data_IF_327204013665
#
_entry.id   IF_327204013665
#
_cell.length_a   1.000
_cell.length_b   1.000
_cell.length_c   1.000
_cell.angle_alpha   90.00
_cell.angle_beta   90.00
_cell.angle_gamma   90.00
#
_symmetry.space_group_name_H-M   'P 1'
#
loop_
_entity.id
_entity.type
_entity.pdbx_description
1 polymer ?
#
# COMPACT_ATOMS: atom_id res chain seq x y z
N UNK A 1 -13.81 30.17 -28.35
CA UNK A 1 -14.21 29.49 -27.61
C UNK A 1 -13.58 28.10 -28.66
N UNK A 2 -12.67 27.30 -28.53
CA UNK A 2 -12.30 26.02 -29.29
C UNK A 2 -11.50 25.43 -28.34
N UNK A 3 -12.36 24.14 -27.53
CA UNK A 3 -11.89 23.10 -27.10
C UNK A 3 -10.81 22.27 -27.85
N UNK A 4 -9.66 21.99 -27.64
CA UNK A 4 -8.86 21.29 -28.81
C UNK A 4 -8.08 20.51 -27.69
N UNK A 5 -7.82 19.27 -28.08
CA UNK A 5 -6.82 18.51 -27.61
C UNK A 5 -7.23 17.89 -26.19
N UNK A 6 -6.89 16.55 -25.77
CA UNK A 6 -6.52 15.67 -26.93
C UNK A 6 -7.70 14.49 -26.01
N UNK A 7 -8.05 13.34 -27.42
CA UNK A 7 -8.54 11.92 -27.36
C UNK A 7 -7.57 10.87 -26.67
N UNK A 8 -8.02 10.02 -25.88
CA UNK A 8 -7.08 8.61 -25.80
C UNK A 8 -6.61 8.77 -24.62
N UNK A 9 -6.84 7.47 -23.55
CA UNK A 9 -6.79 6.34 -22.71
C UNK A 9 -7.47 6.94 -21.71
N UNK A 10 -9.03 6.82 -21.43
CA UNK A 10 -9.33 5.28 -20.95
C UNK A 10 -8.38 4.95 -20.83
N UNK A 11 -7.23 4.76 -19.89
CA UNK A 11 -6.33 4.18 -19.36
C UNK A 11 -7.11 2.63 -18.51
N UNK A 12 -7.34 1.74 -19.73
CA UNK A 12 -7.06 0.56 -19.79
C UNK A 12 -7.88 0.21 -18.38
N UNK A 13 -8.65 -0.61 -18.88
CA UNK A 13 -9.40 -1.47 -17.85
C UNK A 13 -8.66 -2.79 -17.91
N UNK A 14 -7.11 -2.53 -17.61
CA UNK A 14 -6.42 -4.03 -17.15
C UNK A 14 -6.88 -4.54 -16.06
N UNK A 15 -7.49 -5.97 -16.38
CA UNK A 15 -7.82 -6.94 -15.63
C UNK A 15 -6.81 -7.23 -14.20
N UNK A 16 -6.35 -6.08 -14.16
CA UNK A 16 -4.63 -6.21 -13.11
C UNK A 16 -5.43 -6.61 -11.67
N UNK A 17 -5.18 -7.84 -11.07
CA UNK A 17 -5.51 -8.91 -9.78
C UNK A 17 -5.19 -7.17 -9.15
N UNK A 18 -6.44 -6.68 -8.51
CA UNK A 18 -6.40 -5.33 -7.17
C UNK A 18 -6.65 -6.68 -5.94
N UNK A 19 -6.09 -5.99 -4.82
CA UNK A 19 -6.45 -6.39 -3.68
C UNK A 19 -6.56 -5.66 -3.00
N UNK A 20 -7.67 -6.59 -1.50
CA UNK A 20 -8.28 -4.93 -0.48
C UNK A 20 -6.20 -4.88 0.30
N UNK A 21 -6.70 -3.54 0.56
CA UNK A 21 -5.50 -2.80 1.24
C UNK A 21 -6.20 -2.31 2.64
N UNK A 22 -5.68 -2.50 3.47
CA UNK A 22 -6.24 -1.67 4.63
C UNK A 22 -4.86 -1.30 5.42
N UNK A 23 -4.87 0.37 5.44
CA UNK A 23 -3.74 0.79 6.66
C UNK A 23 -4.10 1.56 7.66
N UNK A 24 -3.21 0.56 8.61
CA UNK A 24 -3.45 1.49 9.64
C UNK A 24 -3.34 2.93 10.07
N UNK A 25 -4.65 3.47 10.48
CA UNK A 25 -4.45 5.19 10.97
C UNK A 25 -4.28 6.16 9.53
N UNK A 26 -4.80 5.41 8.17
CA UNK A 26 -5.18 6.02 6.99
C UNK A 26 -6.13 5.79 6.54
N UNK A 27 -7.16 6.31 6.53
CA UNK A 27 -8.50 5.91 6.37
C UNK A 27 -9.21 6.85 5.01
N UNK A 28 -7.86 7.52 4.35
CA UNK A 28 -7.74 8.42 3.24
C UNK A 28 -7.52 7.55 2.11
N UNK A 29 -6.63 6.32 2.56
CA UNK A 29 -5.91 5.50 1.34
C UNK A 29 -7.27 4.31 0.85
N UNK A 30 -6.96 4.00 -0.32
CA UNK A 30 -8.01 3.38 -1.34
C UNK A 30 -7.55 1.98 -0.97
N UNK A 31 -9.21 1.49 -0.51
CA UNK A 31 -9.11 0.42 -0.03
C UNK A 31 -9.28 -0.79 -0.98
N UNK A 32 -8.97 -0.88 -2.44
CA UNK A 32 -8.15 -1.52 -3.75
C UNK A 32 -7.23 -1.05 -4.10
N UNK A 33 -6.30 -1.79 -4.52
CA UNK A 33 -5.02 -1.30 -5.11
C UNK A 33 -4.51 -2.51 -5.82
N UNK A 34 -3.83 -2.19 -7.03
CA UNK A 34 -2.94 -3.16 -7.64
C UNK A 34 -1.52 -3.12 -7.47
N UNK A 35 -0.25 -4.18 -7.42
CA UNK A 35 0.82 -4.55 -6.62
C UNK A 35 1.50 -3.02 -7.48
N UNK A 36 1.55 -3.02 -8.11
CA UNK A 36 2.21 -1.44 -8.40
C UNK A 36 1.84 -0.36 -7.84
N UNK A 37 0.46 -0.08 -8.10
CA UNK A 37 -0.20 0.90 -6.98
C UNK A 37 0.42 0.71 -5.86
N UNK A 38 0.41 -0.69 -4.99
CA UNK A 38 0.82 -0.36 -3.43
C UNK A 38 2.39 -0.42 -3.28
N UNK A 39 3.02 -0.92 -3.98
CA UNK A 39 4.73 -0.66 -3.89
C UNK A 39 4.52 0.96 -3.95
N UNK A 40 4.02 1.61 -5.64
CA UNK A 40 4.18 2.94 -5.64
C UNK A 40 3.81 3.54 -4.04
N UNK A 41 3.00 3.49 -3.31
CA UNK A 41 2.21 4.66 -2.44
C UNK A 41 3.36 3.88 -1.26
N UNK A 42 3.61 2.54 -1.36
CA UNK A 42 4.49 2.65 -0.09
C UNK A 42 5.99 3.27 -0.11
N UNK A 43 6.70 3.42 -1.30
CA UNK A 43 7.56 3.98 -1.38
C UNK A 43 7.72 5.63 -1.45
N UNK A 44 6.20 6.26 -1.62
CA UNK A 44 6.04 7.22 -1.98
C UNK A 44 5.72 7.83 -0.45
N UNK A 45 4.75 7.20 0.52
CA UNK A 45 4.29 7.43 1.69
C UNK A 45 5.32 7.20 2.90
N UNK A 46 6.14 6.13 2.80
CA UNK A 46 6.61 5.30 3.59
C UNK A 46 8.19 5.10 3.78
N UNK A 47 9.41 5.67 4.93
CA UNK A 47 10.64 5.78 4.26
C UNK A 47 11.09 4.51 5.37
N UNK A 48 10.91 4.23 6.48
CA UNK A 48 11.16 2.84 7.66
C UNK A 48 10.50 3.55 8.75
N UNK A 49 10.32 2.35 9.69
CA UNK A 49 9.88 1.28 9.04
C UNK A 49 8.52 0.36 9.20
N UNK A 50 8.35 0.09 8.13
CA UNK A 50 6.81 -0.57 8.01
C UNK A 50 6.31 -2.16 8.20
N UNK A 51 5.29 -2.38 8.59
CA UNK A 51 5.16 -3.74 9.13
C UNK A 51 3.81 -3.89 7.69
N UNK A 52 4.20 -5.08 6.95
CA UNK A 52 3.02 -5.15 5.88
C UNK A 52 2.43 -6.79 6.35
N UNK A 53 1.24 -7.12 6.49
CA UNK A 53 0.29 -8.24 6.84
C UNK A 53 -0.40 -8.62 5.81
N UNK A 54 -0.29 -9.76 5.20
CA UNK A 54 -0.99 -10.66 4.37
C UNK A 54 -1.67 -11.72 4.90
N UNK A 55 -3.20 -12.01 4.54
CA UNK A 55 -3.87 -13.10 5.20
C UNK A 55 -3.67 -14.47 4.81
N UNK A 56 -2.15 -14.58 3.73
CA UNK A 56 -2.26 -16.09 3.14
C UNK A 56 -1.09 -16.32 3.70
N UNK A 57 0.42 -15.42 3.78
CA UNK A 57 1.36 -15.56 4.29
C UNK A 57 2.55 -14.58 5.54
N UNK A 58 1.32 -14.15 6.29
CA UNK A 58 1.79 -13.57 7.13
C UNK A 58 2.55 -12.27 7.30
N UNK A 59 3.39 -11.77 7.90
CA UNK A 59 4.07 -10.74 8.05
C UNK A 59 5.07 -10.84 6.61
N UNK A 60 5.15 -9.86 5.70
CA UNK A 60 6.56 -9.98 4.90
C UNK A 60 7.30 -8.56 4.36
N UNK A 61 8.11 -8.51 4.13
CA UNK A 61 8.89 -6.80 3.98
C UNK A 61 8.21 -6.60 2.17
N UNK A 62 8.15 -5.45 2.28
CA UNK A 62 8.10 -4.48 0.64
C UNK A 62 8.67 -5.37 -0.50
N UNK A 63 9.97 -6.09 -0.48
CA UNK A 63 10.77 -6.65 -0.94
C UNK A 63 10.31 -8.24 -1.37
N UNK A 64 9.80 -8.85 -0.39
CA UNK A 64 9.03 -9.84 -0.65
C UNK A 64 7.34 -9.60 -1.02
N UNK A 65 7.14 -8.41 -0.60
CA UNK A 65 5.48 -8.17 -1.69
C UNK A 65 6.15 -7.88 -3.40
N UNK A 66 6.79 -7.50 -3.23
CA UNK A 66 7.24 -7.40 -4.69
C UNK A 66 7.23 -8.47 -5.62
N UNK A 67 7.62 -9.62 -4.54
CA UNK A 67 8.24 -10.90 -5.69
C UNK A 67 6.59 -12.21 -5.41
N UNK A 68 6.18 -11.32 -4.42
CA UNK A 68 4.50 -12.74 -4.04
C UNK A 68 3.49 -12.35 -5.26
N UNK A 69 2.67 -13.31 -5.10
CA UNK A 69 1.37 -13.60 -5.49
C UNK A 69 0.39 -13.32 -5.50
N UNK A 70 -0.05 -12.39 -5.63
CA UNK A 70 -1.12 -11.41 -5.17
C UNK A 70 -2.53 -12.49 -5.29
N UNK A 71 -2.77 -13.45 -5.97
CA UNK A 71 -3.72 -14.37 -5.70
C UNK A 71 -3.61 -15.00 -4.81
N UNK A 72 -2.94 -15.31 -4.15
CA UNK A 72 -2.31 -15.55 -2.99
C UNK A 72 -2.51 -15.28 -1.64
N UNK A 73 -1.86 -14.09 -2.06
CA UNK A 73 -1.63 -13.44 -0.22
C UNK A 73 -3.27 -12.82 0.42
N UNK A 74 -4.25 -13.04 -0.59
CA UNK A 74 -5.49 -12.54 0.19
C UNK A 74 -5.72 -10.88 -0.14
N UNK A 75 -5.99 -10.59 1.78
CA UNK A 75 -6.09 -9.06 1.84
C UNK A 75 -4.59 -8.80 2.83
N UNK A 76 -4.24 -7.73 2.12
CA UNK A 76 -2.86 -6.37 2.59
C UNK A 76 -3.69 -5.98 4.06
N UNK A 77 -3.02 -5.67 5.13
CA UNK A 77 -3.29 -4.99 5.72
C UNK A 77 -1.36 -4.11 6.09
N UNK A 78 -1.04 -2.63 6.14
CA UNK A 78 -0.25 -2.08 5.89
C UNK A 78 0.19 -1.50 7.54
N UNK A 79 0.67 -1.75 8.58
CA UNK A 79 1.16 -1.17 9.69
C UNK A 79 2.24 -0.20 9.59
N UNK A 80 2.13 1.40 9.23
CA UNK A 80 2.85 1.85 9.27
C UNK A 80 3.82 1.81 10.79
N UNK A 81 5.08 2.27 11.22
CA UNK A 81 5.31 1.31 12.98
C UNK A 81 4.67 2.84 13.70
N UNK A 82 4.30 2.11 14.14
CA UNK A 82 3.29 2.89 15.86
C UNK A 82 4.45 2.40 16.49
N UNK A 83 5.94 3.29 16.61
CA UNK A 83 6.57 3.54 17.85
C UNK A 83 5.52 4.39 18.88
N UNK A 84 4.56 3.67 19.12
CA UNK A 84 4.04 3.97 20.52
C UNK A 84 5.61 3.65 21.53
N UNK A 85 6.18 4.57 22.18
CA UNK A 85 6.88 5.19 22.43
C UNK A 85 7.52 6.64 22.22
N UNK A 86 6.36 7.54 22.68
CA UNK A 86 7.38 8.71 23.37
C UNK A 86 8.08 7.96 24.45
N UNK A 87 9.76 8.26 24.52
CA UNK A 87 10.22 8.54 25.98
C UNK A 87 9.56 9.00 27.18
N UNK A 88 8.49 7.79 28.09
CA UNK A 88 8.16 8.56 28.91
C UNK A 88 9.72 9.36 29.05
N UNK A 89 9.39 10.70 29.28
CA UNK A 89 10.55 11.81 29.54
C UNK A 89 10.20 11.93 31.35
N UNK A 90 11.22 10.32 31.58
CA UNK A 90 11.10 10.31 33.06
C UNK A 90 12.76 10.41 33.16
N UNK A 91 12.86 10.99 34.29
CA UNK A 91 14.31 11.56 34.84
C UNK A 91 15.22 12.19 34.30
N UNK A 92 15.35 13.56 34.23
CA UNK A 92 16.21 13.89 34.89
C UNK A 92 16.05 15.25 35.82
#
# INVERSE_FOLDING_TARGET
MTETTAGSLMKTQNNEPTIEVKIAGDYTAPDRMTKEQLLQYISDHYNDPIWIFTLGQGMVQPAQLAEADFATLGAIRITPGLVGGTPKEESA
#
